data_IF_366001268529
#
_entry.id   IF_366001268529
#
_cell.length_a   1.000
_cell.length_b   1.000
_cell.length_c   1.000
_cell.angle_alpha   90.00
_cell.angle_beta   90.00
_cell.angle_gamma   90.00
#
_symmetry.space_group_name_H-M   'P 1'
#
loop_
_entity.id
_entity.type
_entity.pdbx_description
1 polymer ?
#
# COMPACT_ATOMS: atom_id res chain seq x y z
N UNK A 1 -21.35 -8.36 -3.23
CA UNK A 1 -19.62 -7.37 -2.72
C UNK A 1 -19.16 -7.59 -3.92
N UNK A 2 -18.35 -6.43 -4.51
CA UNK A 2 -17.58 -6.63 -5.68
C UNK A 2 -15.67 -7.07 -5.00
N UNK A 3 -15.88 -8.07 -5.54
CA UNK A 3 -14.36 -8.40 -5.15
C UNK A 3 -12.97 -7.19 -5.18
N UNK A 4 -13.44 -6.00 -6.42
CA UNK A 4 -12.77 -4.42 -6.66
C UNK A 4 -12.51 -3.83 -5.17
N UNK A 5 -13.60 -3.69 -4.38
CA UNK A 5 -14.04 -2.93 -3.24
C UNK A 5 -12.87 -3.77 -1.90
N UNK A 6 -12.95 -5.51 -1.63
CA UNK A 6 -12.37 -5.84 -0.87
C UNK A 6 -10.64 -5.79 -1.67
N UNK A 7 -10.35 -5.88 -2.78
CA UNK A 7 -8.81 -5.42 -2.50
C UNK A 7 -8.21 -4.16 -2.52
N UNK A 8 -8.90 -2.89 -3.11
CA UNK A 8 -8.60 -2.03 -2.72
C UNK A 8 -8.62 -1.65 -1.08
N UNK A 9 -9.15 -2.26 -0.16
CA UNK A 9 -8.97 -2.55 1.43
C UNK A 9 -8.10 -3.10 1.85
N UNK A 10 -7.59 -4.27 1.30
CA UNK A 10 -6.18 -4.79 1.55
C UNK A 10 -4.82 -4.19 0.68
N UNK A 11 -5.10 -3.21 0.19
CA UNK A 11 -3.92 -2.21 -0.40
C UNK A 11 -3.65 -1.78 0.81
N UNK A 12 -4.92 -0.38 1.33
CA UNK A 12 -5.03 0.28 2.21
C UNK A 12 -4.82 -0.21 3.64
N UNK A 13 -5.08 -1.44 4.21
CA UNK A 13 -4.58 -2.24 4.96
C UNK A 13 -3.10 -2.40 5.37
N UNK A 14 -2.52 -3.02 3.75
CA UNK A 14 -1.52 -3.36 3.98
C UNK A 14 -0.44 -1.90 3.90
N UNK A 15 -0.67 -0.95 3.28
CA UNK A 15 -0.27 0.22 3.53
C UNK A 15 -0.41 0.69 5.05
N UNK A 16 -1.01 0.83 5.36
CA UNK A 16 -1.18 1.54 6.88
C UNK A 16 -0.17 0.52 8.08
N UNK A 17 0.05 -1.04 7.40
CA UNK A 17 0.63 -1.81 8.51
C UNK A 17 2.32 -1.47 7.67
N UNK A 18 2.59 -0.80 6.41
CA UNK A 18 3.69 -0.90 6.16
C UNK A 18 4.38 0.71 6.76
N UNK A 19 3.82 1.98 6.99
CA UNK A 19 3.54 2.90 7.82
C UNK A 19 3.59 2.52 9.38
N UNK A 20 3.08 1.67 10.01
CA UNK A 20 3.39 1.23 11.31
C UNK A 20 4.62 0.23 11.70
N UNK A 21 5.07 -0.33 11.02
CA UNK A 21 6.20 -1.10 10.48
C UNK A 21 7.06 -0.50 10.87
N UNK A 22 7.33 0.50 9.80
CA UNK A 22 8.55 1.83 9.04
C UNK A 22 8.67 2.36 10.42
N UNK A 23 7.42 2.92 11.45
CA UNK A 23 7.74 3.81 12.46
C UNK A 23 8.47 3.28 13.37
N UNK A 24 7.55 1.79 13.54
CA UNK A 24 8.37 0.63 14.93
C UNK A 24 9.67 0.30 14.77
N UNK A 25 10.07 0.61 13.56
CA UNK A 25 11.09 -0.12 13.15
C UNK A 25 12.50 0.71 13.33
N UNK A 26 12.17 2.52 13.10
CA UNK A 26 12.70 3.59 13.66
C UNK A 26 12.94 3.24 14.82
N UNK A 27 11.84 3.16 15.79
CA UNK A 27 12.00 3.55 17.22
C UNK A 27 13.12 2.13 17.53
N UNK A 28 13.17 1.07 17.06
CA UNK A 28 13.86 -0.09 17.83
C UNK A 28 15.23 -0.15 17.27
N UNK A 29 15.93 1.19 16.25
CA UNK A 29 17.01 1.43 15.86
C UNK A 29 17.22 0.69 14.55
N UNK A 30 15.94 -0.47 13.91
CA UNK A 30 16.36 -1.18 12.38
C UNK A 30 16.00 -0.34 11.93
N UNK A 31 17.27 0.60 11.36
CA UNK A 31 17.06 1.62 9.65
C UNK A 31 17.07 0.96 8.74
N UNK A 32 17.42 -0.37 8.74
CA UNK A 32 17.54 -0.82 7.26
C UNK A 32 16.14 -1.86 7.27
N UNK A 33 15.32 -2.38 8.07
CA UNK A 33 14.33 -2.76 8.05
C UNK A 33 12.76 -1.69 7.86
N UNK A 34 13.22 -0.43 8.13
CA UNK A 34 12.41 0.92 8.47
C UNK A 34 12.62 1.35 7.01
N UNK A 35 13.45 1.83 6.58
CA UNK A 35 13.85 1.94 4.78
C UNK A 35 13.31 1.02 3.47
N UNK A 36 13.18 -0.30 3.84
CA UNK A 36 12.45 -1.65 3.31
C UNK A 36 10.86 -1.34 3.67
N UNK A 37 10.58 -1.32 4.61
CA UNK A 37 9.04 -1.11 5.07
C UNK A 37 8.71 0.29 4.06
N UNK A 38 9.26 1.26 4.22
CA UNK A 38 9.04 2.49 3.26
C UNK A 38 8.84 2.24 1.94
N UNK A 39 10.01 1.91 1.75
CA UNK A 39 9.80 1.42 0.20
C UNK A 39 8.81 0.64 -0.24
N UNK A 40 8.32 -0.63 0.72
CA UNK A 40 7.29 -1.16 0.10
C UNK A 40 6.09 -0.61 0.36
N UNK A 41 5.85 0.15 1.53
CA UNK A 41 4.70 1.21 1.30
C UNK A 41 4.56 1.98 0.08
N UNK A 42 5.67 2.70 -0.26
CA UNK A 42 5.65 3.57 -1.77
C UNK A 42 5.48 2.54 -2.81
N UNK A 43 5.70 1.34 -2.99
CA UNK A 43 5.38 0.66 -4.01
C UNK A 43 3.78 -0.23 -3.74
N UNK A 44 3.51 -0.13 -2.73
CA UNK A 44 2.07 -0.21 -2.55
C UNK A 44 1.03 0.87 -2.61
N UNK A 45 1.87 2.07 -2.62
CA UNK A 45 0.67 3.29 -3.04
C UNK A 45 0.92 3.35 -4.60
N UNK A 46 1.72 3.21 -5.01
CA UNK A 46 2.03 2.99 -6.65
C UNK A 46 0.93 2.09 -7.16
N UNK A 47 1.05 1.10 -6.59
CA UNK A 47 -0.09 -0.33 -7.48
C UNK A 47 -0.96 -0.06 -6.85
N UNK A 48 -1.97 0.99 -5.78
CA UNK A 48 -2.92 1.02 -5.61
C UNK A 48 -3.56 2.27 -6.48
N UNK A 49 -2.96 3.29 -6.39
CA UNK A 49 -2.92 4.01 -7.59
C UNK A 49 -3.05 3.73 -9.34
N UNK A 50 -2.14 2.94 -9.12
CA UNK A 50 -2.39 2.03 -10.55
C UNK A 50 -3.55 1.51 -11.20
N UNK A 51 -3.95 0.41 -10.10
CA UNK A 51 -5.14 -0.36 -9.86
C UNK A 51 -6.74 0.80 -9.81
N UNK A 52 -6.76 1.29 -8.78
CA UNK A 52 -7.59 2.58 -9.35
C UNK A 52 -7.29 3.17 -10.89
N UNK A 53 -6.67 3.81 -11.01
CA UNK A 53 -6.45 3.88 -12.79
C UNK A 53 -7.05 3.00 -13.39
N UNK A 54 -6.32 1.89 -13.78
CA UNK A 54 -7.20 0.77 -14.23
C UNK A 54 -8.34 0.59 -14.67
N UNK A 55 -9.04 0.37 -13.46
CA UNK A 55 -10.49 0.46 -13.04
C UNK A 55 -11.42 1.59 -13.63
N UNK A 56 -10.76 2.81 -13.88
CA UNK A 56 -11.59 3.95 -14.07
C UNK A 56 -11.28 3.88 -15.40
N UNK A 57 -10.25 3.43 -16.05
CA UNK A 57 -10.02 3.05 -17.62
C UNK A 57 -11.34 2.01 -18.28
N UNK A 58 -11.58 1.25 -17.14
CA UNK A 58 -12.40 0.16 -17.80
C UNK A 58 -14.15 0.13 -17.69
N UNK A 59 -14.83 1.71 -16.91
CA UNK A 59 -15.81 2.48 -16.63
C UNK A 59 -16.43 3.32 -17.86
N UNK A 60 -15.07 3.76 -18.59
CA UNK A 60 -16.19 4.21 -19.82
C UNK A 60 -16.38 3.78 -21.19
N UNK A 61 -16.98 2.53 -20.99
CA UNK A 61 -17.10 1.29 -22.23
C UNK A 61 -18.51 0.87 -22.03
#
# INVERSE_FOLDING_TARGET
>A
MSLKAIHIFFIALSILLALGFGIWSIYHHYLLMGVVSFLIGIALVYYGIRFLRKLRHVDMR
#
